data_IF_692303788282
#
_entry.id   IF_692303788282
#
_cell.length_a   1.000
_cell.length_b   1.000
_cell.length_c   1.000
_cell.angle_alpha   90.00
_cell.angle_beta   90.00
_cell.angle_gamma   90.00
#
_symmetry.space_group_name_H-M   'P 1'
#
loop_
_entity.id
_entity.type
_entity.pdbx_description
1 polymer ?
#
# COMPACT_ATOMS: atom_id res chain seq x y z
N UNK A 1 51.54 -25.07 15.21
CA UNK A 1 50.13 -24.30 15.33
C UNK A 1 50.09 -23.30 14.12
N UNK A 2 51.12 -23.38 13.56
CA UNK A 2 50.78 -21.73 12.65
C UNK A 2 50.12 -22.07 10.97
N UNK A 3 50.29 -24.18 10.52
CA UNK A 3 49.84 -24.37 8.94
C UNK A 3 48.27 -24.75 9.26
N UNK A 4 47.92 -25.18 10.71
CA UNK A 4 46.19 -25.04 10.59
C UNK A 4 45.62 -23.18 10.57
N UNK A 5 46.33 -22.40 11.11
CA UNK A 5 45.76 -21.11 11.27
C UNK A 5 45.87 -20.31 9.49
N UNK A 6 46.96 -20.89 8.68
CA UNK A 6 47.04 -20.42 7.34
C UNK A 6 45.73 -21.04 6.09
N UNK A 7 45.48 -22.59 6.70
CA UNK A 7 44.59 -23.57 6.03
C UNK A 7 42.79 -22.30 5.87
N UNK A 8 42.76 -22.19 7.28
CA UNK A 8 41.79 -21.74 8.36
C UNK A 8 41.36 -20.17 7.59
N UNK A 9 42.67 -19.56 7.40
CA UNK A 9 42.01 -17.94 6.97
C UNK A 9 42.13 -17.71 5.52
N UNK A 10 42.46 -19.34 4.33
CA UNK A 10 42.27 -19.20 3.03
C UNK A 10 41.03 -19.51 2.67
N UNK A 11 40.68 -20.40 3.29
CA UNK A 11 39.07 -21.30 3.41
C UNK A 11 38.11 -19.52 4.11
N UNK A 12 38.26 -18.83 4.75
CA UNK A 12 37.52 -17.99 5.40
C UNK A 12 37.71 -16.86 3.87
N UNK A 13 38.67 -16.53 3.24
CA UNK A 13 38.53 -16.12 2.44
C UNK A 13 37.94 -16.43 0.68
N UNK A 14 38.45 -17.56 0.50
CA UNK A 14 37.20 -18.11 -0.43
C UNK A 14 36.09 -18.63 -0.08
N UNK A 15 35.39 -18.38 1.13
CA UNK A 15 34.02 -18.44 1.34
C UNK A 15 33.68 -16.74 1.37
N UNK A 16 34.21 -16.06 1.96
CA UNK A 16 34.01 -14.26 1.59
C UNK A 16 33.92 -14.34 0.52
N UNK A 17 34.94 -14.64 -0.61
CA UNK A 17 34.70 -14.41 -1.97
C UNK A 17 33.42 -14.49 -2.59
N UNK A 18 33.04 -16.08 -2.54
CA UNK A 18 31.89 -16.78 -2.76
C UNK A 18 30.72 -15.95 -2.45
N UNK A 19 30.28 -15.65 -1.03
CA UNK A 19 29.34 -14.98 -0.50
C UNK A 19 29.45 -13.95 -1.48
N UNK A 20 30.51 -12.74 -1.16
CA UNK A 20 30.33 -11.68 -2.39
C UNK A 20 29.85 -11.61 -3.64
N UNK A 21 30.51 -12.59 -4.22
CA UNK A 21 29.88 -12.84 -5.98
C UNK A 21 28.20 -13.48 -6.11
N UNK A 22 28.14 -14.36 -5.10
CA UNK A 22 26.73 -14.27 -4.82
C UNK A 22 25.67 -13.50 -4.44
N UNK A 23 26.21 -12.41 -3.81
CA UNK A 23 25.68 -11.53 -3.44
C UNK A 23 25.46 -9.83 -4.49
N UNK A 24 26.33 -10.14 -5.34
CA UNK A 24 26.66 -9.23 -6.37
C UNK A 24 26.02 -9.67 -7.43
N UNK A 25 25.93 -11.19 -8.18
CA UNK A 25 25.25 -11.78 -8.84
C UNK A 25 23.22 -11.51 -8.68
N UNK A 26 23.27 -11.58 -7.41
CA UNK A 26 21.62 -11.59 -7.03
C UNK A 26 21.24 -9.83 -7.00
N UNK A 27 22.27 -8.63 -6.83
CA UNK A 27 22.17 -7.62 -6.61
C UNK A 27 21.72 -7.02 -8.11
N UNK A 28 22.76 -8.14 -9.27
CA UNK A 28 22.68 -7.31 -10.83
C UNK A 28 20.90 -8.58 -11.38
N UNK A 29 20.99 -9.58 -10.71
CA UNK A 29 19.82 -10.24 -11.33
C UNK A 29 18.28 -9.10 -10.71
N UNK A 30 18.14 -8.68 -9.47
CA UNK A 30 17.51 -7.93 -9.01
C UNK A 30 17.56 -6.96 -9.94
N UNK A 31 18.17 -5.61 -10.25
CA UNK A 31 18.49 -4.62 -10.74
C UNK A 31 17.87 -5.00 -12.11
N UNK A 32 18.32 -6.03 -12.73
CA UNK A 32 17.71 -6.21 -14.25
C UNK A 32 16.64 -6.60 -14.73
N UNK A 33 15.83 -7.83 -13.90
CA UNK A 33 14.28 -7.98 -13.58
C UNK A 33 13.70 -6.35 -13.33
N UNK A 34 14.26 -5.63 -12.33
CA UNK A 34 13.36 -4.72 -11.87
C UNK A 34 13.26 -3.73 -12.96
N UNK A 35 13.88 -3.51 -13.80
CA UNK A 35 14.20 -2.66 -15.12
C UNK A 35 13.23 -3.02 -16.27
N UNK A 36 13.35 -4.35 -16.81
CA UNK A 36 11.86 -4.85 -17.03
C UNK A 36 10.83 -5.14 -16.61
N UNK A 37 10.68 -5.09 -15.43
CA UNK A 37 9.51 -5.19 -14.52
C UNK A 37 8.96 -3.69 -15.38
N UNK A 38 9.53 -2.66 -15.08
CA UNK A 38 9.06 -1.30 -15.22
C UNK A 38 8.43 -1.05 -16.40
N UNK A 39 9.22 -1.69 -17.26
CA UNK A 39 8.67 -1.75 -19.12
C UNK A 39 7.57 -2.63 -19.32
N UNK A 40 7.50 -3.67 -18.19
CA UNK A 40 6.06 -4.39 -18.42
C UNK A 40 5.27 -4.03 -17.96
N UNK A 41 4.96 -3.54 -16.60
CA UNK A 41 4.50 -2.71 -15.91
C UNK A 41 3.96 -1.78 -16.00
N UNK A 42 3.98 -0.51 -16.86
CA UNK A 42 3.74 1.08 -16.73
C UNK A 42 2.48 1.11 -15.90
N UNK A 43 2.96 2.46 -15.24
CA UNK A 43 1.56 2.69 -14.21
C UNK A 43 0.34 2.91 -15.18
N UNK A 44 -1.20 2.53 -14.83
CA UNK A 44 -2.18 3.23 -15.25
C UNK A 44 -2.24 4.32 -14.84
N UNK A 45 -2.98 5.71 -15.22
CA UNK A 45 -3.51 7.00 -14.96
C UNK A 45 -2.16 7.87 -15.13
N UNK A 46 -2.16 8.82 -13.77
CA UNK A 46 -0.98 9.68 -14.09
C UNK A 46 -0.09 9.94 -12.84
N UNK A 47 0.87 10.30 -13.37
CA UNK A 47 1.90 11.11 -12.19
C UNK A 47 1.71 12.33 -11.99
N UNK A 48 1.50 13.15 -10.45
CA UNK A 48 1.14 14.25 -10.30
C UNK A 48 2.18 14.57 -9.20
N UNK A 49 3.28 15.90 -9.91
CA UNK A 49 3.74 16.41 -8.46
C UNK A 49 3.30 17.23 -6.99
N UNK A 50 3.31 15.80 -6.68
CA UNK A 50 3.35 16.86 -4.96
C UNK A 50 4.12 17.40 -3.75
N UNK A 51 4.91 18.73 -4.13
CA UNK A 51 5.51 18.85 -3.33
C UNK A 51 7.21 18.49 -3.98
N UNK A 52 7.95 17.57 -3.36
CA UNK A 52 9.40 17.15 -3.31
C UNK A 52 9.56 15.97 -4.50
N UNK A 53 7.86 15.24 -4.75
CA UNK A 53 8.21 14.14 -5.30
C UNK A 53 6.48 14.04 -5.91
N UNK A 54 7.08 12.84 -6.34
CA UNK A 54 5.52 12.62 -7.85
C UNK A 54 4.58 11.15 -7.13
N UNK A 55 3.48 11.49 -7.13
CA UNK A 55 2.12 10.41 -6.33
C UNK A 55 1.53 10.27 -7.79
N UNK A 56 1.63 8.94 -8.07
CA UNK A 56 0.84 8.16 -8.89
C UNK A 56 -0.71 8.18 -8.36
N UNK A 57 -1.60 8.44 -9.39
CA UNK A 57 -3.42 8.32 -9.41
C UNK A 57 -3.97 7.83 -10.58
N UNK A 58 -4.60 7.12 -10.33
CA UNK A 58 -5.45 5.89 -11.38
C UNK A 58 -7.13 6.40 -11.06
N UNK A 59 -7.91 7.12 -11.84
CA UNK A 59 -9.08 7.27 -11.63
C UNK A 59 -9.79 6.50 -12.74
N UNK A 60 -10.98 6.33 -12.77
CA UNK A 60 -11.99 5.37 -13.83
C UNK A 60 -13.28 5.79 -13.10
N UNK A 61 -14.13 5.74 -14.12
CA UNK A 61 -15.68 6.08 -14.56
C UNK A 61 -16.13 7.47 -13.83
N UNK A 62 -17.49 7.81 -13.95
CA UNK A 62 -17.71 9.14 -13.93
C UNK A 62 -18.95 9.40 -13.15
N UNK A 63 -19.51 10.34 -12.79
CA UNK A 63 -20.10 10.99 -11.64
C UNK A 63 -19.64 11.35 -10.24
N UNK A 64 -20.48 11.84 -9.51
CA UNK A 64 -20.40 12.20 -8.11
C UNK A 64 -21.26 11.63 -6.89
N UNK A 65 -20.53 11.49 -5.88
CA UNK A 65 -19.44 11.99 -5.42
C UNK A 65 -18.19 11.00 -6.08
N UNK A 66 -17.14 11.27 -6.30
CA UNK A 66 -15.97 10.79 -5.97
C UNK A 66 -15.99 9.94 -5.16
N UNK A 67 -15.26 8.89 -5.35
CA UNK A 67 -14.75 7.81 -4.33
C UNK A 67 -13.43 7.65 -4.60
N UNK A 68 -12.69 7.71 -3.45
CA UNK A 68 -11.01 7.77 -3.21
C UNK A 68 -10.53 6.57 -2.16
N UNK A 69 -9.58 5.48 -2.81
CA UNK A 69 -9.62 4.50 -2.04
C UNK A 69 -7.98 4.54 -1.78
N UNK A 70 -8.23 4.48 -0.65
CA UNK A 70 -7.07 4.31 0.81
C UNK A 70 -6.44 3.18 1.11
N UNK A 71 -5.26 2.32 0.52
CA UNK A 71 -4.95 1.11 0.58
C UNK A 71 -4.09 0.68 1.68
N UNK A 72 -4.23 -0.55 2.34
CA UNK A 72 -3.54 -1.20 3.60
C UNK A 72 -2.03 -0.70 3.55
N UNK A 73 -1.60 -1.38 4.65
CA UNK A 73 -0.02 -1.05 4.58
C UNK A 73 0.90 -2.03 3.98
N UNK A 74 1.93 -1.21 2.85
CA UNK A 74 2.47 -1.85 2.28
C UNK A 74 1.64 -2.26 0.62
N UNK A 75 0.71 -1.54 0.88
CA UNK A 75 -0.54 -1.87 -0.30
C UNK A 75 -0.30 -0.95 -1.24
N UNK A 76 -0.54 -1.11 -2.84
CA UNK A 76 -0.41 -0.46 -4.09
C UNK A 76 -2.42 -0.34 -4.52
N UNK A 77 -2.43 0.70 -5.45
CA UNK A 77 -3.66 1.58 -6.12
C UNK A 77 -4.10 -0.04 -7.05
N UNK A 78 -3.28 -1.14 -7.51
CA UNK A 78 -3.54 -1.66 -7.89
C UNK A 78 -4.26 -3.02 -6.95
N UNK A 79 -4.28 -3.15 -5.96
CA UNK A 79 -4.67 -3.71 -4.54
C UNK A 79 -6.62 -3.85 -4.56
N UNK A 80 -6.85 -3.12 -5.28
CA UNK A 80 -8.62 -1.67 -5.51
C UNK A 80 -8.78 -2.77 -6.62
N UNK A 81 -7.91 -3.26 -7.70
CA UNK A 81 -8.34 -3.71 -8.74
C UNK A 81 -10.05 -4.41 -9.12
N UNK A 82 -10.44 -5.42 -7.82
CA UNK A 82 -11.70 -5.51 -7.93
C UNK A 82 -12.76 -4.92 -7.41
N UNK A 83 -12.32 -4.21 -6.54
CA UNK A 83 -13.44 -2.84 -6.23
C UNK A 83 -13.39 -1.63 -6.75
N UNK A 84 -12.14 -1.14 -7.53
CA UNK A 84 -12.15 0.19 -8.60
C UNK A 84 -13.09 -0.50 -9.65
N UNK A 85 -12.77 -1.36 -10.69
CA UNK A 85 -13.54 -1.57 -11.50
C UNK A 85 -15.19 -2.04 -11.55
N UNK A 86 -15.70 -1.90 -10.59
CA UNK A 86 -16.99 -2.38 -10.13
C UNK A 86 -17.83 -1.38 -9.61
N UNK A 87 -16.83 -0.48 -8.75
CA UNK A 87 -17.63 0.83 -8.47
C UNK A 87 -17.62 1.81 -9.24
N UNK A 88 -16.47 1.72 -10.57
CA UNK A 88 -16.65 2.55 -11.49
C UNK A 88 -17.98 2.76 -12.87
N UNK A 89 -18.52 1.69 -12.63
CA UNK A 89 -19.70 1.83 -12.87
C UNK A 89 -20.95 2.45 -12.41
N UNK A 90 -20.81 3.01 -11.61
CA UNK A 90 -21.88 3.66 -11.05
C UNK A 90 -21.06 5.39 -10.18
N UNK A 91 -20.02 5.24 -10.49
CA UNK A 91 -19.60 6.84 -10.12
C UNK A 91 -17.89 6.82 -10.39
N UNK A 92 -17.27 8.48 -9.98
CA UNK A 92 -15.95 8.27 -10.33
C UNK A 92 -15.35 7.77 -9.37
N UNK A 93 -14.24 6.87 -9.18
CA UNK A 93 -13.10 6.79 -8.44
C UNK A 93 -12.00 6.14 -8.65
N UNK A 94 -11.08 6.46 -7.84
CA UNK A 94 -9.90 7.04 -7.75
C UNK A 94 -8.91 6.07 -6.59
N UNK A 95 -8.16 5.51 -6.95
CA UNK A 95 -6.57 4.99 -6.28
C UNK A 95 -5.44 5.23 -6.57
N UNK A 96 -4.69 5.40 -5.47
CA UNK A 96 -3.48 5.83 -5.31
C UNK A 96 -2.77 5.22 -4.86
N UNK A 97 -1.15 5.26 -5.23
CA UNK A 97 -0.10 4.79 -4.10
C UNK A 97 0.77 6.19 -3.19
N UNK A 98 0.27 5.81 -2.25
CA UNK A 98 1.39 6.83 -1.49
C UNK A 98 2.75 6.38 -1.85
N UNK A 99 3.15 8.19 -1.01
CA UNK A 99 4.37 8.62 -1.39
C UNK A 99 5.64 6.53 -0.73
N UNK A 100 6.58 6.50 -1.94
CA UNK A 100 7.64 5.26 -1.53
C UNK A 100 6.48 4.27 -2.12
N UNK A 101 5.16 3.82 -2.43
CA UNK A 101 4.81 2.83 -2.81
C UNK A 101 4.39 2.74 -4.17
N UNK A 102 4.49 1.15 -5.09
CA UNK A 102 3.83 1.26 -6.15
C UNK A 102 4.68 2.28 -6.99
N UNK A 103 3.84 2.83 -8.00
CA UNK A 103 4.45 3.40 -8.80
C UNK A 103 5.07 5.18 -8.06
N UNK A 104 4.47 5.65 -6.81
CA UNK A 104 4.54 6.98 -6.40
C UNK A 104 6.20 7.17 -5.85
N UNK A 105 6.58 8.39 -6.01
CA UNK A 105 8.24 8.23 -5.44
C UNK A 105 8.51 8.51 -4.01
N UNK A 106 9.59 8.31 -3.42
CA UNK A 106 9.74 8.49 -2.16
C UNK A 106 9.94 9.95 -1.95
N UNK A 107 9.32 10.59 -0.93
CA UNK A 107 9.72 12.58 -0.87
C UNK A 107 10.80 12.48 0.64
N UNK A 108 11.21 13.64 0.26
CA UNK A 108 12.84 13.49 1.31
C UNK A 108 12.76 13.66 2.71
N UNK A 109 10.91 13.54 2.56
CA UNK A 109 11.46 14.29 4.56
C UNK A 109 11.11 12.66 5.10
N UNK A 110 10.93 11.91 4.84
CA UNK A 110 11.14 10.42 5.12
C UNK A 110 9.26 10.13 5.52
N UNK A 111 8.81 8.65 6.01
CA UNK A 111 7.72 8.64 6.62
C UNK A 111 7.22 9.50 7.51
N UNK A 112 6.19 9.95 7.62
CA UNK A 112 4.94 10.80 8.79
C UNK A 112 3.65 10.47 8.20
N UNK A 113 3.50 10.11 9.27
CA UNK A 113 1.95 9.24 9.23
C UNK A 113 0.56 10.27 8.91
N UNK A 114 1.36 11.12 9.57
CA UNK A 114 0.47 12.39 9.60
C UNK A 114 0.49 13.54 8.40
N UNK A 115 1.68 13.25 7.56
CA UNK A 115 1.62 13.93 6.08
C UNK A 115 0.44 13.03 5.15
N UNK A 116 -0.21 12.00 5.22
CA UNK A 116 -0.75 11.16 3.98
C UNK A 116 -1.63 11.73 3.98
N UNK A 117 -2.65 12.68 4.97
CA UNK A 117 -3.79 12.84 4.54
C UNK A 117 -3.71 14.33 3.71
N UNK A 118 -2.64 15.29 3.84
CA UNK A 118 -2.63 16.45 3.19
C UNK A 118 -1.92 16.25 1.87
N UNK A 119 -0.96 14.79 1.55
CA UNK A 119 -0.25 14.41 0.39
C UNK A 119 -1.40 14.51 -0.43
N UNK A 120 -2.56 13.31 0.17
CA UNK A 120 -3.85 13.08 -0.69
C UNK A 120 -4.43 14.39 -0.80
N UNK A 121 -5.09 15.59 -0.12
CA UNK A 121 -5.54 16.06 -0.59
C UNK A 121 -5.13 16.91 -1.59
N UNK A 122 -3.78 17.65 -1.46
CA UNK A 122 -2.85 17.92 -2.47
C UNK A 122 -2.83 17.02 -3.45
N UNK A 123 -2.95 16.08 -3.83
CA UNK A 123 -3.00 15.14 -5.15
C UNK A 123 -4.45 15.26 -5.90
N UNK A 124 -5.08 15.36 -4.85
CA UNK A 124 -6.84 15.14 -5.58
C UNK A 124 -7.14 16.72 -5.90
N UNK A 125 -6.62 17.83 -5.59
CA UNK A 125 -6.56 19.00 -5.96
C UNK A 125 -5.57 19.44 -7.38
N UNK A 126 -4.88 18.75 -7.17
CA UNK A 126 -3.74 19.26 -8.81
C UNK A 126 -3.74 18.05 -9.49
N UNK A 127 -4.85 17.15 -8.89
CA UNK A 127 -5.57 16.34 -10.26
C UNK A 127 -7.07 16.95 -11.32
N UNK A 128 -7.42 17.91 -10.24
CA UNK A 128 -8.88 18.67 -10.72
C UNK A 128 -10.37 17.98 -10.26
N UNK A 129 -9.42 17.02 -9.11
CA UNK A 129 -10.69 16.56 -8.68
C UNK A 129 -11.46 17.03 -7.47
N UNK A 130 -12.84 17.17 -7.50
CA UNK A 130 -13.21 17.88 -6.28
C UNK A 130 -14.40 17.30 -5.77
N UNK A 131 -14.12 17.78 -4.91
CA UNK A 131 -14.97 16.91 -3.77
C UNK A 131 -16.54 17.56 -3.45
N UNK A 132 -17.20 17.39 -2.44
CA UNK A 132 -17.12 16.71 -1.57
C UNK A 132 -16.59 14.81 -1.45
N UNK A 133 -15.55 13.82 -1.18
CA UNK A 133 -15.13 13.00 -1.54
C UNK A 133 -16.15 11.61 -0.75
N UNK A 134 -16.43 10.71 -1.00
CA UNK A 134 -16.55 8.97 -0.21
C UNK A 134 -14.68 8.57 -0.02
N UNK A 135 -14.68 8.52 1.19
CA UNK A 135 -13.30 7.89 1.28
C UNK A 135 -13.32 6.38 1.53
N UNK A 136 -12.56 5.88 1.74
CA UNK A 136 -12.71 4.70 1.91
C UNK A 136 -11.15 3.46 1.84
N UNK A 137 -11.60 3.35 3.20
CA UNK A 137 -9.71 3.27 4.14
C UNK A 137 -9.44 1.52 4.16
N UNK A 138 -8.86 0.94 3.95
CA UNK A 138 -8.61 -0.39 4.27
C UNK A 138 -7.42 -0.85 5.38
N UNK A 139 -7.87 -1.19 6.33
CA UNK A 139 -6.69 -1.43 6.95
C UNK A 139 -6.05 -0.28 7.82
N UNK A 140 -4.65 -0.27 7.73
CA UNK A 140 -4.33 1.20 7.94
C UNK A 140 -4.18 2.45 6.98
N UNK A 141 -5.31 2.29 5.86
CA UNK A 141 -6.07 2.87 4.88
C UNK A 141 -7.12 4.12 5.56
N UNK A 142 -7.94 2.78 6.43
CA UNK A 142 -8.78 2.99 7.27
C UNK A 142 -8.02 4.25 8.30
N UNK A 143 -7.31 4.14 8.93
CA UNK A 143 -6.68 5.38 10.14
C UNK A 143 -6.47 6.40 9.21
N UNK A 144 -5.79 6.22 7.79
CA UNK A 144 -5.53 7.62 7.21
C UNK A 144 -6.81 7.91 6.75
N UNK A 145 -7.74 7.50 6.09
CA UNK A 145 -8.96 7.95 5.91
C UNK A 145 -9.77 8.57 7.14
N UNK A 146 -9.64 8.47 8.16
CA UNK A 146 -9.94 9.28 9.45
C UNK A 146 -9.56 10.10 9.48
N UNK A 147 -8.30 10.25 9.47
CA UNK A 147 -7.41 11.51 9.65
C UNK A 147 -7.64 12.10 8.72
N UNK A 148 -7.80 12.01 7.59
CA UNK A 148 -8.47 12.37 6.12
C UNK A 148 -9.70 13.49 6.90
N UNK A 149 -10.89 13.06 6.87
CA UNK A 149 -11.86 13.00 7.06
C UNK A 149 -12.09 14.32 8.26
N UNK A 150 -11.49 14.26 9.27
CA UNK A 150 -11.46 14.98 10.51
C UNK A 150 -10.60 16.41 9.90
N UNK A 151 -9.60 16.46 9.09
CA UNK A 151 -9.08 17.63 8.33
C UNK A 151 -9.57 17.98 7.35
N UNK A 152 -10.52 17.44 6.92
CA UNK A 152 -10.64 18.16 5.62
C UNK A 152 -11.96 17.85 5.35
N UNK A 153 -12.96 18.15 6.51
CA UNK A 153 -14.37 17.77 7.14
C UNK A 153 -15.02 18.07 5.32
N UNK A 154 -15.29 19.17 5.58
CA UNK A 154 -16.12 19.74 3.98
C UNK A 154 -15.84 19.26 2.55
N UNK A 155 -15.09 18.25 2.32
CA UNK A 155 -14.11 17.85 1.77
C UNK A 155 -14.66 16.19 1.67
N UNK A 156 -15.35 15.68 2.63
CA UNK A 156 -15.49 14.66 2.90
C UNK A 156 -17.60 14.51 2.98
N UNK A 157 -17.39 13.66 2.23
CA UNK A 157 -18.99 13.35 2.24
C UNK A 157 -19.72 11.95 2.76
N UNK A 158 -18.33 10.81 2.71
CA UNK A 158 -18.96 9.83 4.03
C UNK A 158 -17.53 9.04 3.79
N UNK A 159 -17.03 8.09 4.94
CA UNK A 159 -16.34 7.06 4.71
C UNK A 159 -17.03 5.77 5.10
N UNK A 160 -15.82 4.97 4.69
CA UNK A 160 -16.29 3.46 4.13
C UNK A 160 -14.76 2.76 5.01
N UNK A 161 -15.05 2.49 5.93
CA UNK A 161 -13.82 2.02 6.88
C UNK A 161 -13.67 0.15 6.73
N UNK A 162 -12.68 -0.12 6.22
CA UNK A 162 -12.72 -1.55 6.23
C UNK A 162 -11.50 -2.19 6.78
N UNK A 163 -12.05 -3.48 7.97
CA UNK A 163 -10.92 -3.91 8.90
C UNK A 163 -10.31 -2.82 9.66
N UNK A 164 -11.16 -1.48 10.17
CA UNK A 164 -10.14 -0.53 10.96
C UNK A 164 -9.46 -0.74 12.21
N UNK A 165 -8.28 -0.46 12.21
CA UNK A 165 -7.50 -0.88 13.06
C UNK A 165 -7.24 -0.15 14.25
N UNK A 166 -8.50 0.97 14.47
CA UNK A 166 -8.45 2.10 14.85
C UNK A 166 -9.36 1.90 16.04
N UNK A 167 -10.54 0.98 15.59
CA UNK A 167 -11.73 0.34 16.77
C UNK A 167 -11.48 -0.52 17.33
N UNK A 168 -9.89 -1.77 17.46
CA UNK A 168 -9.74 -2.87 17.80
C UNK A 168 -8.07 -2.53 18.51
N UNK A 169 -8.46 -2.66 19.90
CA UNK A 169 -7.13 -2.46 20.66
C UNK A 169 -6.25 -3.69 20.27
N UNK A 170 -7.04 -5.13 19.78
CA UNK A 170 -6.03 -6.11 19.73
C UNK A 170 -5.20 -6.13 18.25
N UNK A 171 -5.85 -6.02 17.29
CA UNK A 171 -5.10 -5.77 15.71
C UNK A 171 -3.92 -4.72 15.41
N UNK A 172 -3.91 -3.62 16.80
CA UNK A 172 -2.78 -3.20 16.83
C UNK A 172 -1.55 -3.50 17.29
N UNK A 173 -2.24 -3.89 18.41
CA UNK A 173 -0.97 -4.48 19.11
C UNK A 173 -0.39 -6.25 18.73
N UNK A 174 -0.36 -6.59 17.48
CA UNK A 174 0.57 -7.78 16.72
C UNK A 174 1.40 -7.05 16.94
N UNK A 175 2.53 -8.48 17.75
CA UNK A 175 3.99 -8.23 17.33
C UNK A 175 4.59 -8.78 16.07
N UNK A 176 4.93 -7.38 14.74
CA UNK A 176 5.62 -7.36 13.81
C UNK A 176 6.35 -8.47 13.93
N UNK A 177 6.62 -9.29 12.81
CA UNK A 177 7.59 -10.17 12.58
C UNK A 177 9.05 -9.82 12.34
N UNK A 178 10.05 -10.04 13.08
CA UNK A 178 11.41 -9.22 13.00
C UNK A 178 11.94 -9.24 11.24
N UNK A 179 11.29 -10.30 10.96
CA UNK A 179 11.75 -10.80 9.13
C UNK A 179 11.79 -9.75 8.43
N UNK A 180 10.19 -8.70 8.57
CA UNK A 180 9.73 -7.64 8.00
C UNK A 180 10.92 -6.73 7.44
N UNK A 181 11.83 -6.54 8.56
CA UNK A 181 13.02 -5.63 8.82
C UNK A 181 14.01 -5.78 7.85
N UNK A 182 14.02 -7.54 7.50
CA UNK A 182 14.96 -7.74 6.59
C UNK A 182 14.36 -7.66 5.21
N UNK A 183 13.05 -7.34 4.81
CA UNK A 183 12.85 -8.06 3.68
C UNK A 183 13.31 -6.65 2.75
N UNK A 184 13.48 -5.45 2.58
CA UNK A 184 14.01 -4.59 1.95
C UNK A 184 15.76 -5.23 1.56
N UNK A 185 15.94 -6.00 2.38
CA UNK A 185 17.97 -6.32 2.39
C UNK A 185 17.50 -7.87 1.33
N UNK A 186 16.53 -8.62 1.83
CA UNK A 186 16.36 -9.57 0.98
C UNK A 186 16.26 -9.16 -0.46
N UNK A 187 15.70 -8.58 -0.44
CA UNK A 187 14.94 -7.77 -1.74
C UNK A 187 16.18 -7.31 -2.74
N UNK A 188 17.14 -6.30 -2.40
CA UNK A 188 18.27 -6.23 -2.82
C UNK A 188 19.30 -7.00 -3.64
N UNK A 189 19.46 -8.67 -2.77
CA UNK A 189 20.47 -9.34 -3.18
C UNK A 189 19.38 -10.47 -3.91
N UNK A 190 18.05 -9.79 -3.99
CA UNK A 190 17.01 -10.96 -5.23
C UNK A 190 16.42 -12.46 -4.57
N UNK A 191 17.29 -12.15 -3.22
CA UNK A 191 16.45 -13.84 -2.46
C UNK A 191 14.75 -13.79 -2.26
N UNK A 192 14.23 -12.86 -2.26
CA UNK A 192 12.27 -12.70 -2.01
C UNK A 192 12.03 -12.66 -3.67
N UNK A 193 13.02 -12.58 -4.30
CA UNK A 193 12.38 -12.71 -6.18
C UNK A 193 12.30 -14.56 -6.61
N UNK A 194 13.67 -14.79 -5.89
CA UNK A 194 13.76 -16.13 -6.18
C UNK A 194 13.21 -16.90 -5.93
N UNK A 195 13.49 -17.25 -4.72
CA UNK A 195 12.31 -17.66 -3.82
C UNK A 195 10.72 -17.90 -3.53
N UNK A 196 10.05 -16.71 -4.28
CA UNK A 196 9.03 -16.40 -4.24
C UNK A 196 8.33 -16.18 -3.14
N UNK A 197 8.92 -15.93 -2.25
CA UNK A 197 8.28 -15.65 -0.41
C UNK A 197 7.18 -14.43 -0.72
N UNK A 198 7.29 -13.82 -1.30
CA UNK A 198 6.40 -12.82 -1.29
C UNK A 198 4.94 -13.31 -2.42
N UNK A 199 4.91 -13.98 -3.24
CA UNK A 199 4.52 -14.19 -4.68
C UNK A 199 2.54 -14.66 -4.02
N UNK A 200 2.31 -15.07 -3.50
CA UNK A 200 0.76 -15.50 -2.69
C UNK A 200 -0.09 -14.36 -2.85
N UNK A 201 0.63 -13.15 -2.17
CA UNK A 201 0.21 -12.04 -1.73
C UNK A 201 -0.44 -11.60 -3.30
N UNK A 202 0.16 -11.99 -4.05
CA UNK A 202 -0.75 -11.65 -5.40
C UNK A 202 -1.53 -12.34 -6.20
N UNK A 203 -1.68 -13.66 -5.49
CA UNK A 203 -2.20 -15.25 -6.71
C UNK A 203 -3.78 -15.08 -6.70
N UNK A 204 -4.20 -13.96 -5.58
CA UNK A 204 -5.89 -13.51 -6.24
C UNK A 204 -5.97 -12.45 -7.16
N UNK A 205 -5.15 -12.10 -7.40
CA UNK A 205 -5.60 -11.00 -8.71
C UNK A 205 -4.98 -11.07 -10.01
N UNK A 206 -5.69 -10.76 -10.99
CA UNK A 206 -6.05 -11.37 -12.29
C UNK A 206 -4.60 -10.65 -13.30
N UNK A 207 -4.53 -11.35 -14.42
CA UNK A 207 -3.81 -11.13 -15.49
C UNK A 207 -2.49 -9.81 -14.86
N UNK A 208 -2.62 -8.64 -15.57
CA UNK A 208 -1.80 -7.13 -15.45
C UNK A 208 -1.40 -6.80 -13.61
N UNK A 209 -2.81 -7.12 -13.17
CA UNK A 209 -2.44 -6.75 -11.80
C UNK A 209 -1.83 -7.00 -10.89
N UNK A 210 -2.03 -8.69 -10.75
CA UNK A 210 -1.08 -9.59 -9.91
C UNK A 210 0.12 -9.62 -10.58
N UNK A 211 0.34 -9.23 -11.89
CA UNK A 211 1.53 -9.11 -12.46
C UNK A 211 2.30 -7.80 -11.85
N UNK A 212 1.93 -7.12 -11.88
CA UNK A 212 1.98 -6.08 -11.21
C UNK A 212 2.35 -5.92 -9.72
N UNK A 213 1.84 -6.12 -8.92
CA UNK A 213 1.59 -6.80 -7.31
C UNK A 213 2.67 -7.11 -7.24
N UNK A 214 3.18 -8.31 -7.82
CA UNK A 214 4.21 -9.20 -7.89
C UNK A 214 5.21 -8.73 -7.91
N UNK A 215 5.41 -7.63 -9.12
CA UNK A 215 6.70 -6.88 -9.49
C UNK A 215 7.05 -6.22 -7.91
N UNK A 216 6.43 -5.20 -7.61
CA UNK A 216 6.44 -4.50 -6.40
C UNK A 216 6.97 -4.82 -5.50
N UNK A 217 6.19 -6.04 -4.69
CA UNK A 217 6.81 -7.19 -3.92
C UNK A 217 8.22 -7.68 -3.85
N UNK A 218 8.52 -7.39 -4.87
CA UNK A 218 10.15 -7.68 -5.07
C UNK A 218 11.16 -6.76 -4.81
N UNK A 219 10.16 -5.37 -5.16
CA UNK A 219 11.01 -4.17 -5.24
C UNK A 219 11.92 -3.67 -3.78
N UNK A 220 13.19 -3.41 -3.78
CA UNK A 220 13.44 -2.97 -2.43
C UNK A 220 12.89 -1.90 -1.99
N UNK A 221 12.95 -0.78 -2.69
CA UNK A 221 12.26 0.65 -2.20
C UNK A 221 10.45 0.63 -1.70
N UNK A 222 9.74 -0.42 -2.58
CA UNK A 222 8.45 -0.50 -2.26
C UNK A 222 8.63 -1.56 -0.69
N UNK A 223 9.18 -2.56 -0.76
CA UNK A 223 9.45 -3.14 0.69
C UNK A 223 10.15 -2.20 1.93
N UNK A 224 10.89 -1.34 1.19
CA UNK A 224 11.25 -0.71 2.62
C UNK A 224 10.29 0.49 3.17
N UNK A 225 9.44 0.84 2.29
CA UNK A 225 8.13 1.81 2.62
C UNK A 225 7.01 0.95 3.30
N UNK A 226 6.68 -0.35 2.75
CA UNK A 226 5.79 -0.62 3.34
C UNK A 226 6.24 -1.68 4.49
N UNK A 227 7.31 -1.98 4.92
CA UNK A 227 7.78 -2.40 6.31
C UNK A 227 8.06 -1.35 7.22
N UNK A 228 8.39 -0.34 6.58
CA UNK A 228 7.78 1.11 7.76
C UNK A 228 6.57 1.22 8.12
N UNK A 229 5.70 0.93 7.13
CA UNK A 229 4.44 1.32 7.60
C UNK A 229 4.07 0.43 8.63
N UNK A 230 3.89 -1.52 8.33
CA UNK A 230 3.70 -2.08 8.77
C UNK A 230 4.01 -2.33 10.81
N UNK A 231 5.40 -1.90 10.46
CA UNK A 231 6.07 -1.37 11.89
C UNK A 231 5.35 -0.08 12.56
N UNK A 232 4.35 0.82 11.93
CA UNK A 232 3.69 1.40 12.51
C UNK A 232 2.54 1.94 12.91
N UNK A 233 2.00 1.02 12.40
CA UNK A 233 0.69 0.50 12.01
C UNK A 233 0.06 0.58 13.43
N UNK A 234 0.08 0.36 14.46
CA UNK A 234 -0.48 0.51 15.73
C UNK A 234 -0.05 1.90 16.78
N UNK A 235 1.01 2.33 15.97
CA UNK A 235 1.05 3.82 16.36
C UNK A 235 0.18 4.70 15.20
N UNK A 236 0.14 4.58 14.30
CA UNK A 236 -0.70 5.16 13.35
C UNK A 236 -2.21 4.91 13.39
N UNK A 237 -2.98 3.91 13.91
CA UNK A 237 -4.06 3.66 14.53
C UNK A 237 -4.53 4.24 15.61
N UNK A 238 -3.65 3.94 16.57
CA UNK A 238 -3.79 5.53 18.06
C UNK A 238 -3.95 6.74 17.83
N UNK A 239 -3.36 7.36 16.58
CA UNK A 239 -3.50 8.36 16.24
C UNK A 239 -4.88 8.77 15.60
N UNK A 240 -5.23 8.30 14.59
CA UNK A 240 -6.53 8.04 13.94
C UNK A 240 -7.62 8.25 15.03
N UNK A 241 -7.54 7.10 16.05
CA UNK A 241 -8.74 7.13 17.04
C UNK A 241 -8.54 8.09 17.81
N UNK A 242 -7.39 8.93 17.95
CA UNK A 242 -7.74 9.97 18.52
C UNK A 242 -8.27 11.44 17.73
N UNK A 243 -8.53 11.37 16.66
CA UNK A 243 -8.85 12.32 15.53
C UNK A 243 -10.91 12.30 15.82
N UNK A 244 -11.48 13.00 15.72
CA UNK A 244 -12.36 13.58 16.06
C UNK A 244 -13.64 13.81 14.84
N UNK A 245 -14.17 13.11 14.47
CA UNK A 245 -14.64 13.09 13.57
C UNK A 245 -16.25 14.00 13.45
N UNK A 246 -16.63 14.55 12.51
CA UNK A 246 -18.25 15.14 12.57
C UNK A 246 -19.24 14.40 12.95
N UNK A 247 -20.07 14.68 13.87
CA UNK A 247 -21.08 13.57 14.16
C UNK A 247 -22.08 13.38 13.26
N UNK A 248 -21.87 14.09 12.58
CA UNK A 248 -23.06 14.52 11.51
C UNK A 248 -22.23 13.54 10.13
N UNK A 249 -21.31 13.11 9.74
CA UNK A 249 -20.35 12.68 8.98
C UNK A 249 -21.04 10.99 9.07
N UNK A 250 -21.69 10.82 7.92
CA UNK A 250 -22.06 9.16 7.47
C UNK A 250 -20.74 8.23 7.51
N UNK A 251 -20.17 7.30 8.57
CA UNK A 251 -19.40 6.46 8.61
C UNK A 251 -20.01 4.88 8.60
N UNK A 252 -19.26 3.94 7.65
CA UNK A 252 -20.22 2.61 7.44
C UNK A 252 -18.61 1.33 7.97
N UNK A 253 -18.58 1.00 8.46
CA UNK A 253 -17.36 -0.33 8.76
C UNK A 253 -17.75 -1.38 8.56
N UNK A 254 -16.77 -2.23 7.84
CA UNK A 254 -17.22 -3.22 7.22
C UNK A 254 -15.98 -4.34 7.58
N UNK A 255 -16.13 -5.25 7.87
CA UNK A 255 -15.30 -6.45 8.48
C UNK A 255 -15.15 -7.89 7.01
N UNK A 256 -13.94 -7.47 6.56
CA UNK A 256 -13.76 -8.58 5.36
C UNK A 256 -13.13 -9.48 5.93
N UNK A 257 -11.99 -9.46 6.97
CA UNK A 257 -11.13 -10.33 7.89
C UNK A 257 -11.84 -11.53 8.20
N UNK A 258 -11.23 -12.60 7.81
CA UNK A 258 -11.91 -14.17 8.35
C UNK A 258 -10.71 -14.28 9.45
N UNK A 259 -10.15 -15.38 10.30
CA UNK A 259 -9.62 -15.56 11.41
C UNK A 259 -8.34 -15.39 11.10
N UNK A 260 -7.74 -14.91 9.87
CA UNK A 260 -6.44 -14.48 9.17
C UNK A 260 -6.20 -13.01 8.95
N UNK A 261 -5.60 -12.22 9.55
CA UNK A 261 -5.31 -11.04 8.90
C UNK A 261 -3.68 -10.98 8.28
N UNK A 262 -3.47 -10.51 7.50
CA UNK A 262 -4.76 -9.41 6.25
C UNK A 262 -5.25 -9.70 5.55
N UNK A 263 -6.73 -10.08 5.28
CA UNK A 263 -7.52 -10.11 4.22
C UNK A 263 -7.22 -9.09 3.30
N UNK A 264 -6.22 -9.05 2.16
CA UNK A 264 -6.24 -8.61 0.92
C UNK A 264 -7.59 -8.81 0.44
N UNK A 265 -7.88 -7.70 -0.17
CA UNK A 265 -8.87 -8.07 -1.60
C UNK A 265 -8.81 -8.53 -2.35
N UNK A 266 -8.20 -9.78 -2.32
CA UNK A 266 -7.70 -10.31 -3.45
C UNK A 266 -8.56 -11.58 -4.13
N UNK A 267 -9.93 -11.65 -3.79
CA UNK A 267 -10.82 -12.64 -4.12
C UNK A 267 -12.23 -11.33 -4.56
N UNK A 268 -13.03 -11.91 -5.74
CA UNK A 268 -14.19 -11.29 -6.20
C UNK A 268 -15.44 -11.14 -4.94
N UNK A 269 -15.25 -12.38 -4.29
CA UNK A 269 -16.26 -12.61 -3.48
C UNK A 269 -16.12 -11.03 -1.85
N UNK A 270 -15.23 -10.92 -1.58
CA UNK A 270 -14.54 -10.13 -0.55
C UNK A 270 -14.93 -8.77 -1.19
N UNK A 271 -14.07 -8.61 -2.60
CA UNK A 271 -14.35 -6.95 -3.14
C UNK A 271 -15.80 -7.28 -3.09
N UNK A 272 -17.15 -7.86 -3.60
CA UNK A 272 -18.29 -7.28 -3.65
C UNK A 272 -18.89 -6.63 -2.50
N UNK A 273 -18.78 -7.25 -1.11
CA UNK A 273 -19.22 -6.86 0.26
C UNK A 273 -18.81 -5.26 0.22
N UNK A 274 -17.35 -4.86 0.03
CA UNK A 274 -17.03 -3.37 0.22
C UNK A 274 -17.31 -2.15 -0.84
N UNK A 275 -17.27 -3.41 -2.42
CA UNK A 275 -18.11 -2.53 -3.36
C UNK A 275 -19.66 -2.15 -2.96
N UNK A 276 -20.63 -3.19 -1.72
CA UNK A 276 -22.08 -2.48 -1.82
C UNK A 276 -21.80 -1.60 -0.76
N UNK A 277 -20.98 -1.62 0.21
CA UNK A 277 -20.81 -0.57 1.50
C UNK A 277 -20.57 0.74 0.58
N UNK A 278 -19.21 0.67 -0.23
CA UNK A 278 -19.49 1.60 -0.88
C UNK A 278 -20.64 1.93 -2.10
N UNK A 279 -21.32 1.36 -2.78
CA UNK A 279 -22.10 1.97 -3.59
C UNK A 279 -23.64 2.67 -2.43
N UNK A 280 -23.70 2.02 -1.18
CA UNK A 280 -24.55 2.32 -0.20
C UNK A 280 -24.32 4.11 0.12
N UNK A 281 -22.77 3.91 0.62
CA UNK A 281 -22.35 5.07 0.90
C UNK A 281 -22.32 6.28 0.13
N UNK A 282 -22.37 6.07 -1.35
CA UNK A 282 -22.45 7.01 -2.51
C UNK A 282 -24.15 7.53 -2.69
N UNK A 283 -24.96 5.94 -2.76
CA UNK A 283 -26.13 6.86 -2.82
C UNK A 283 -26.73 7.71 -1.54
N UNK A 284 -26.21 7.79 -0.25
CA UNK A 284 -26.50 8.21 0.84
C UNK A 284 -25.66 9.71 0.67
N UNK A 285 -24.84 9.59 -0.04
CA UNK A 285 -24.04 11.02 -0.02
C UNK A 285 -24.93 12.17 -1.00
N UNK A 286 -25.59 11.06 -2.05
CA UNK A 286 -26.14 11.82 -3.39
C UNK A 286 -27.69 12.73 -3.01
N UNK A 287 -27.97 12.40 -1.88
CA UNK A 287 -29.43 13.18 -0.92
C UNK A 287 -29.23 14.48 -0.16
#
# INVERSE_FOLDING_TARGET
MTVFSQRARHIAFIVAGLITFIALAGVTYQSVATALERRKFPYPGRLIAVGDHQLHLHCVGKGAPTVVLEGPAAGMSMGWWWVQDDVAKTTRVCSYDRAGLGWSEAGDGGYRAARVPDELHTLLELAGERGPFVIVGHELGASFARMYASRFRDQTAALVLVDDPSGSTESALRPVPRLVRAWPWLARIGVLRATRALSRHASGFPGESGGAIRAFLNRPDHLARGALEIRRLGETARSAAAESLDPALPVTEVSVSGEEPPALLDSADRAREVTRAIEQAVKRARR
#
